data_IF_403751910252
#
_entry.id   IF_403751910252
#
_cell.length_a   1.000
_cell.length_b   1.000
_cell.length_c   1.000
_cell.angle_alpha   90.00
_cell.angle_beta   90.00
_cell.angle_gamma   90.00
#
_symmetry.space_group_name_H-M   'P 1'
#
loop_
_entity.id
_entity.type
_entity.pdbx_description
1 polymer ?
#
# COMPACT_ATOMS: atom_id res chain seq x y z
N UNK A 1 10.77 21.48 16.28
CA UNK A 1 11.60 20.73 15.44
C UNK A 1 11.96 19.88 16.07
N UNK A 2 12.00 18.56 16.05
CA UNK A 2 12.18 17.10 16.70
C UNK A 2 13.24 17.00 15.23
N UNK A 3 14.73 17.52 15.65
CA UNK A 3 15.12 17.29 14.50
C UNK A 3 16.08 15.53 13.89
N UNK A 4 16.18 15.09 15.77
CA UNK A 4 16.84 13.63 15.34
C UNK A 4 15.37 12.95 14.92
N UNK A 5 14.07 12.87 14.78
CA UNK A 5 13.12 12.11 14.65
C UNK A 5 12.60 12.03 13.46
N UNK A 6 12.79 13.04 12.50
CA UNK A 6 12.34 13.03 11.05
C UNK A 6 12.48 14.40 9.99
N UNK A 7 13.53 15.09 10.60
CA UNK A 7 14.07 16.69 9.75
C UNK A 7 15.18 16.26 8.53
N UNK A 8 15.14 15.05 8.28
CA UNK A 8 16.24 14.72 7.17
C UNK A 8 15.41 14.74 5.93
N UNK A 9 15.82 15.65 5.01
CA UNK A 9 15.44 16.25 3.71
C UNK A 9 16.51 15.15 2.37
N UNK A 10 15.91 14.41 2.15
CA UNK A 10 16.65 13.77 0.77
C UNK A 10 15.76 13.30 -0.44
N UNK A 11 16.95 12.27 -1.46
CA UNK A 11 16.10 11.90 -2.53
C UNK A 11 15.83 10.00 -2.49
N UNK A 12 15.12 9.72 -3.20
CA UNK A 12 15.55 8.32 -3.51
C UNK A 12 16.82 7.57 -3.50
N UNK A 13 17.40 8.12 -4.85
CA UNK A 13 19.12 7.92 -4.55
C UNK A 13 19.74 8.28 -3.49
N UNK A 14 20.10 8.94 -2.60
CA UNK A 14 20.64 8.92 -1.23
C UNK A 14 20.12 7.92 -0.28
N UNK A 15 18.76 7.67 -0.40
CA UNK A 15 18.60 6.97 0.58
C UNK A 15 18.60 5.37 0.33
N UNK A 16 18.85 5.36 -1.02
CA UNK A 16 19.37 4.10 -1.46
C UNK A 16 20.55 3.45 -1.00
N UNK A 17 21.58 4.83 -1.48
CA UNK A 17 23.38 4.84 -0.95
C UNK A 17 23.30 4.63 0.23
N UNK A 18 22.58 5.27 1.25
CA UNK A 18 22.54 5.22 2.74
C UNK A 18 22.46 3.69 2.84
N UNK A 19 21.02 3.12 2.28
CA UNK A 19 20.59 1.83 3.37
C UNK A 19 21.96 0.97 2.48
N UNK A 20 22.44 0.76 1.45
CA UNK A 20 23.63 -0.24 0.56
C UNK A 20 24.54 0.28 1.98
N UNK A 21 25.01 1.54 1.94
CA UNK A 21 26.32 1.45 2.68
C UNK A 21 25.78 0.81 3.96
N UNK A 22 25.45 1.06 5.01
CA UNK A 22 24.64 0.55 6.22
C UNK A 22 24.51 -0.60 6.21
N UNK A 23 24.31 -1.75 4.93
CA UNK A 23 24.55 -3.27 5.20
C UNK A 23 25.03 -3.41 4.32
N UNK A 24 26.26 -2.93 3.87
CA UNK A 24 28.09 -3.19 3.43
C UNK A 24 28.46 -2.89 4.29
N UNK A 25 28.28 -2.93 5.66
CA UNK A 25 29.30 -2.16 6.89
C UNK A 25 30.46 -1.10 5.84
N UNK A 26 30.04 -0.73 5.98
CA UNK A 26 30.82 0.81 5.28
C UNK A 26 30.21 2.22 6.27
N UNK A 27 29.23 2.34 7.16
CA UNK A 27 28.90 3.10 7.56
C UNK A 27 29.39 2.56 9.51
N UNK A 28 28.99 1.58 10.04
CA UNK A 28 28.99 1.04 11.26
C UNK A 28 29.53 -0.66 10.68
N UNK A 29 29.96 -1.28 12.22
CA UNK A 29 30.38 -2.61 12.60
C UNK A 29 29.43 -3.76 11.81
N UNK A 30 29.90 -4.78 11.88
CA UNK A 30 29.12 -5.79 11.32
C UNK A 30 27.91 -6.06 12.87
N UNK A 31 28.84 -6.18 13.50
CA UNK A 31 28.04 -6.46 15.04
C UNK A 31 27.20 -5.44 15.51
N UNK A 32 27.53 -3.66 15.21
CA UNK A 32 26.64 -2.86 15.13
C UNK A 32 25.30 -2.94 13.96
N UNK A 33 25.34 -3.21 13.33
CA UNK A 33 24.69 -3.49 12.56
C UNK A 33 23.57 -4.92 12.82
N UNK A 34 23.79 -5.82 13.46
CA UNK A 34 22.90 -6.86 13.59
C UNK A 34 22.41 -6.64 14.92
N UNK A 35 22.73 -5.29 15.65
CA UNK A 35 21.83 -4.89 16.88
C UNK A 35 20.72 -4.01 16.54
N UNK A 36 21.26 -3.65 15.13
CA UNK A 36 20.14 -2.59 14.66
C UNK A 36 19.11 -3.58 14.03
N UNK A 37 19.26 -4.54 13.44
CA UNK A 37 18.46 -5.73 12.94
C UNK A 37 18.24 -6.70 14.04
N UNK A 38 18.43 -6.89 15.34
CA UNK A 38 17.88 -7.62 16.19
C UNK A 38 16.21 -6.96 16.57
N UNK A 39 15.18 -7.93 16.30
CA UNK A 39 13.99 -7.28 16.83
C UNK A 39 13.83 -7.55 18.18
N UNK A 40 12.97 -7.09 18.95
CA UNK A 40 12.18 -6.46 20.51
C UNK A 40 11.10 -6.13 19.97
N UNK A 41 10.24 -6.80 20.62
CA UNK A 41 8.99 -6.32 20.19
C UNK A 41 7.84 -5.79 19.24
N UNK A 42 9.12 -6.59 17.96
CA UNK A 42 8.81 -6.07 16.57
C UNK A 42 9.86 -4.76 15.99
N UNK A 43 10.51 -4.25 17.19
CA UNK A 43 11.01 -2.83 16.84
C UNK A 43 12.21 -3.11 16.48
N UNK A 44 13.57 -3.14 15.73
CA UNK A 44 14.99 -2.68 15.48
C UNK A 44 15.64 -1.08 16.33
N UNK A 45 17.11 -1.04 16.32
CA UNK A 45 17.20 0.13 16.59
C UNK A 45 16.94 0.65 15.44
N UNK A 46 15.84 2.02 14.84
CA UNK A 46 15.75 2.63 14.11
C UNK A 46 15.46 1.47 12.74
N UNK A 47 15.53 0.44 12.49
CA UNK A 47 15.15 -0.54 11.23
C UNK A 47 13.71 -1.58 11.79
N UNK A 48 12.98 -1.54 10.37
CA UNK A 48 11.83 -2.38 10.98
C UNK A 48 11.99 -3.46 10.19
N UNK A 49 11.12 -5.18 10.02
CA UNK A 49 11.47 -6.26 9.56
C UNK A 49 10.49 -5.52 8.33
N UNK A 50 10.05 -5.78 6.76
CA UNK A 50 8.86 -6.15 5.91
C UNK A 50 9.22 -7.25 5.59
N UNK A 51 7.81 -7.94 5.46
CA UNK A 51 7.78 -9.33 4.64
C UNK A 51 7.09 -9.02 3.14
N UNK A 52 7.63 -9.82 2.21
CA UNK A 52 7.10 -9.73 1.16
C UNK A 52 7.30 -11.11 0.60
N UNK A 53 6.32 -12.01 -0.63
CA UNK A 53 6.53 -13.54 -0.26
C UNK A 53 7.29 -14.26 0.09
N UNK A 54 7.80 -14.35 1.21
CA UNK A 54 8.33 -14.98 1.77
C UNK A 54 10.09 -14.15 1.62
N UNK A 55 9.88 -13.18 1.62
CA UNK A 55 11.68 -12.28 1.82
C UNK A 55 11.45 -11.20 3.09
N UNK A 56 12.35 -11.10 3.72
CA UNK A 56 12.23 -9.83 4.39
C UNK A 56 13.57 -8.97 4.06
N UNK A 57 12.56 -7.82 4.27
CA UNK A 57 13.47 -6.72 4.17
C UNK A 57 13.46 -5.99 5.23
N UNK A 58 14.66 -4.85 5.21
CA UNK A 58 14.69 -4.22 6.26
C UNK A 58 15.18 -2.61 6.14
N UNK A 59 13.96 -1.67 6.76
CA UNK A 59 14.41 -0.27 7.00
C UNK A 59 13.23 0.57 7.13
N UNK A 60 12.73 1.57 6.80
CA UNK A 60 11.97 2.70 7.76
C UNK A 60 11.19 3.42 6.84
N UNK A 61 9.65 3.23 7.72
CA UNK A 61 8.72 4.72 6.60
C UNK A 61 8.80 5.84 7.35
N UNK A 62 8.60 7.28 6.72
CA UNK A 62 8.65 8.30 7.37
C UNK A 62 7.19 9.02 6.55
N UNK A 63 6.95 9.83 7.47
CA UNK A 63 5.42 10.68 6.69
C UNK A 63 5.85 12.29 7.92
N UNK A 64 5.71 13.20 7.04
CA UNK A 64 5.61 14.39 7.60
C UNK A 64 4.91 15.12 6.71
N UNK A 65 3.46 15.38 7.36
CA UNK A 65 2.28 16.07 6.47
C UNK A 65 1.90 14.79 5.33
N UNK A 66 1.92 15.59 4.37
CA UNK A 66 1.43 15.39 3.17
C UNK A 66 3.12 14.46 2.37
N UNK A 67 4.41 14.53 3.02
CA UNK A 67 4.77 13.47 2.04
C UNK A 67 5.36 12.36 3.35
N UNK A 68 5.72 11.23 2.16
CA UNK A 68 5.88 10.53 1.99
C UNK A 68 7.07 9.27 2.05
N UNK A 69 7.90 8.73 3.04
CA UNK A 69 9.22 8.08 2.48
C UNK A 69 8.82 6.75 3.02
N UNK A 70 9.68 5.89 2.06
CA UNK A 70 9.96 4.54 2.56
C UNK A 70 11.15 3.88 1.95
N UNK A 71 12.21 2.84 2.74
CA UNK A 71 12.99 2.85 2.09
C UNK A 71 13.19 1.23 2.55
N UNK A 72 13.88 0.39 1.52
CA UNK A 72 14.10 -1.48 1.91
C UNK A 72 15.27 -1.31 1.42
N UNK A 73 15.44 -2.49 2.10
CA UNK A 73 16.77 -3.30 1.80
C UNK A 73 16.84 -4.75 1.85
N UNK A 74 16.44 -5.36 0.68
CA UNK A 74 16.48 -6.83 0.78
C UNK A 74 18.37 -7.70 0.81
N UNK A 75 18.49 -7.95 2.11
CA UNK A 75 19.85 -8.58 2.30
C UNK A 75 20.13 -9.66 0.83
N UNK A 76 19.20 -10.78 1.06
CA UNK A 76 19.62 -12.20 0.39
C UNK A 76 19.91 -11.42 -1.18
N UNK A 77 18.85 -10.93 -1.39
CA UNK A 77 18.47 -10.24 -3.41
C UNK A 77 19.59 -9.31 -3.06
N UNK A 78 20.29 -8.10 -2.32
CA UNK A 78 21.54 -7.36 -1.90
C UNK A 78 20.25 -5.81 -3.34
N UNK A 79 19.55 -6.03 -2.79
CA UNK A 79 18.73 -5.04 -3.46
C UNK A 79 17.66 -3.74 -2.61
N UNK A 80 18.25 -2.79 -2.80
CA UNK A 80 17.41 -1.34 -2.38
C UNK A 80 16.39 -1.09 -3.07
N UNK A 81 15.24 -0.79 -2.09
CA UNK A 81 14.47 0.00 -2.66
C UNK A 81 13.93 1.15 -2.28
N UNK A 82 13.57 2.68 -2.50
CA UNK A 82 13.29 3.82 -2.14
C UNK A 82 12.22 4.54 -2.97
N UNK A 83 11.17 4.82 -2.24
CA UNK A 83 10.10 5.89 -2.83
C UNK A 83 9.86 6.42 -2.09
N UNK A 84 9.82 8.04 -2.58
CA UNK A 84 9.19 9.58 -1.76
C UNK A 84 8.21 10.27 -2.70
N UNK A 85 7.44 10.22 -1.72
CA UNK A 85 6.02 10.89 -2.66
C UNK A 85 5.49 12.01 -1.77
N UNK A 86 5.00 12.93 -2.34
CA UNK A 86 4.24 14.11 -2.31
C UNK A 86 2.56 13.88 -2.70
N UNK A 87 2.17 13.30 -3.15
CA UNK A 87 1.03 12.36 -3.91
C UNK A 87 0.73 11.88 -2.72
N UNK A 88 -0.78 12.13 -2.81
CA UNK A 88 -1.92 11.50 -1.68
C UNK A 88 -2.87 11.09 -2.01
N UNK A 89 -3.18 10.87 -3.55
CA UNK A 89 -4.28 10.06 -3.81
C UNK A 89 -4.52 8.89 -4.50
N UNK A 90 -3.50 8.01 -4.21
CA UNK A 90 -3.46 6.74 -4.59
C UNK A 90 -2.62 5.73 -3.63
N UNK A 91 -3.45 5.04 -3.01
CA UNK A 91 -2.73 4.20 -2.06
C UNK A 91 -1.29 3.64 -2.01
N UNK A 92 -0.49 4.05 -0.91
CA UNK A 92 0.99 4.27 -0.61
C UNK A 92 1.23 2.69 -0.91
N UNK A 93 0.41 1.66 -0.06
CA UNK A 93 0.83 0.44 0.19
C UNK A 93 0.55 -0.26 -1.29
N UNK A 94 -0.28 0.05 -2.16
CA UNK A 94 -0.21 -0.52 -3.89
C UNK A 94 0.83 -0.16 -4.36
N UNK A 95 1.38 1.12 -4.39
CA UNK A 95 2.17 0.97 -5.43
C UNK A 95 3.73 0.78 -4.91
N UNK A 96 4.05 0.77 -3.55
CA UNK A 96 4.87 -0.16 -2.76
C UNK A 96 5.11 -1.64 -3.18
N UNK A 97 3.86 -2.59 -3.46
CA UNK A 97 3.22 -3.76 -3.26
C UNK A 97 4.34 -3.73 -5.15
N UNK A 98 3.35 -2.69 -6.25
CA UNK A 98 3.46 -2.81 -7.19
C UNK A 98 5.19 -2.89 -7.67
N UNK A 99 5.62 -1.80 -6.96
CA UNK A 99 7.32 -1.85 -7.33
C UNK A 99 7.81 -3.05 -6.93
N UNK A 100 7.78 -3.90 -5.77
CA UNK A 100 7.72 -5.01 -5.16
C UNK A 100 7.95 -6.03 -6.29
N UNK A 101 6.23 -6.15 -6.65
CA UNK A 101 6.00 -7.19 -7.89
C UNK A 101 7.03 -7.11 -9.14
N UNK A 102 7.31 -6.06 -9.53
CA UNK A 102 7.76 -5.96 -10.48
C UNK A 102 9.75 -6.09 -10.22
N UNK A 103 9.88 -5.83 -9.13
CA UNK A 103 11.65 -5.64 -9.10
C UNK A 103 11.88 -7.51 -8.72
N UNK A 104 11.06 -8.09 -8.19
CA UNK A 104 11.22 -9.64 -7.92
C UNK A 104 10.47 -10.72 -9.09
N UNK A 105 9.75 -9.93 -10.19
CA UNK A 105 9.63 -10.49 -11.55
C UNK A 105 8.50 -11.25 -11.46
N UNK A 106 7.53 -10.61 -10.19
CA UNK A 106 5.72 -11.12 -10.34
C UNK A 106 4.87 -10.74 -11.24
N UNK A 107 4.22 -11.15 -11.27
CA UNK A 107 2.83 -10.52 -12.46
C UNK A 107 2.28 -9.06 -11.87
N UNK A 108 2.26 -8.67 -12.47
CA UNK A 108 1.87 -7.45 -12.09
C UNK A 108 1.51 -6.69 -13.53
N UNK A 109 0.29 -5.76 -13.45
CA UNK A 109 -0.19 -4.88 -14.72
C UNK A 109 -0.24 -3.46 -13.80
N UNK A 110 0.27 -2.13 -14.32
CA UNK A 110 0.26 -1.33 -13.96
C UNK A 110 -1.28 -0.58 -13.88
N UNK A 111 -1.26 -0.43 -12.99
CA UNK A 111 -3.29 0.33 -13.08
C UNK A 111 -3.30 1.48 -14.18
N UNK A 112 -4.37 1.76 -15.19
CA UNK A 112 -4.62 2.35 -15.89
C UNK A 112 -4.27 2.68 -17.28
N UNK A 113 -3.13 1.48 -16.78
CA UNK A 113 -2.55 1.36 -18.26
C UNK A 113 -3.26 1.06 -19.69
N UNK A 114 -4.52 0.23 -19.70
CA UNK A 114 -5.88 -0.07 -20.23
C UNK A 114 -7.05 0.55 -19.83
N UNK A 115 -7.69 0.47 -20.93
CA UNK A 115 -9.21 1.28 -21.38
C UNK A 115 -10.16 -0.29 -20.06
N UNK A 116 -10.67 -0.24 -19.57
CA UNK A 116 -11.18 -1.36 -18.87
C UNK A 116 -12.97 -1.12 -19.26
N UNK A 117 -13.75 -1.51 -20.12
CA UNK A 117 -14.92 -1.77 -20.05
C UNK A 117 -16.01 -2.70 -19.55
N UNK A 118 -16.12 -2.49 -18.42
CA UNK A 118 -17.32 -3.38 -17.73
C UNK A 118 -18.81 -3.34 -18.51
N UNK A 119 -19.36 -4.77 -18.72
CA UNK A 119 -20.51 -4.88 -18.75
C UNK A 119 -21.51 -4.40 -17.33
N UNK A 120 -22.68 -4.45 -17.32
CA UNK A 120 -23.32 -4.39 -16.61
C UNK A 120 -23.59 -5.99 -15.31
N UNK A 121 -23.71 -6.56 -16.36
CA UNK A 121 -23.38 -8.46 -16.02
C UNK A 121 -22.34 -8.90 -14.95
N UNK A 122 -20.89 -7.94 -15.29
CA UNK A 122 -19.94 -8.50 -15.00
C UNK A 122 -19.57 -7.22 -13.42
N UNK A 123 -20.46 -7.21 -12.81
CA UNK A 123 -20.84 -5.97 -11.75
C UNK A 123 -21.51 -6.53 -10.68
N UNK A 124 -22.89 -7.39 -11.44
CA UNK A 124 -23.63 -8.17 -10.41
C UNK A 124 -22.93 -9.48 -9.22
N UNK A 125 -21.85 -9.54 -9.32
CA UNK A 125 -20.88 -10.14 -8.40
C UNK A 125 -20.72 -9.31 -7.10
N UNK A 126 -20.49 -7.90 -7.48
CA UNK A 126 -20.28 -7.06 -6.34
C UNK A 126 -21.14 -6.26 -5.82
N UNK A 127 -22.54 -6.54 -6.13
CA UNK A 127 -23.87 -5.68 -5.27
C UNK A 127 -23.76 -6.24 -4.33
N UNK A 128 -24.48 -5.73 -3.15
CA UNK A 128 -24.86 -6.37 -1.96
C UNK A 128 -24.27 -5.15 -0.52
N UNK A 129 -24.53 -5.72 0.45
CA UNK A 129 -24.59 -5.46 1.63
C UNK A 129 -23.32 -5.85 2.41
N UNK A 130 -22.28 -4.64 2.62
CA UNK A 130 -20.68 -5.29 3.30
C UNK A 130 -20.45 -4.70 4.54
N UNK A 131 -20.00 -4.84 5.40
CA UNK A 131 -20.17 -4.76 6.76
C UNK A 131 -18.48 -5.14 7.65
N UNK A 132 -17.84 -3.99 8.60
CA UNK A 132 -16.48 -4.51 9.27
C UNK A 132 -17.59 -5.57 10.65
N UNK A 133 -16.70 -6.54 10.97
CA UNK A 133 -16.87 -7.46 12.19
C UNK A 133 -16.77 -6.36 13.44
N UNK A 134 -15.62 -5.71 13.23
CA UNK A 134 -15.09 -4.56 14.32
C UNK A 134 -15.46 -3.15 14.37
N UNK A 135 -16.25 -2.67 13.62
CA UNK A 135 -16.11 -0.99 13.39
C UNK A 135 -17.60 -1.12 12.65
N UNK A 136 -17.94 -0.01 13.21
CA UNK A 136 -19.18 0.81 12.97
C UNK A 136 -19.25 1.06 11.13
N UNK A 137 -18.53 0.36 10.40
CA UNK A 137 -18.70 0.41 8.99
C UNK A 137 -19.27 -0.62 8.42
N UNK A 138 -20.71 0.37 6.99
CA UNK A 138 -21.71 -0.58 6.71
C UNK A 138 -21.47 0.30 5.32
N UNK A 139 -21.44 -0.90 4.15
CA UNK A 139 -21.35 -0.24 2.79
C UNK A 139 -22.49 -1.06 2.36
N UNK A 140 -23.46 -0.46 1.50
CA UNK A 140 -24.32 -0.89 0.64
C UNK A 140 -23.40 -0.39 -1.28
N UNK A 141 -23.87 -1.55 -1.93
CA UNK A 141 -22.86 -1.62 -3.04
C UNK A 141 -23.78 -1.88 -4.09
N UNK A 142 -24.32 -1.14 -5.18
CA UNK A 142 -25.63 -0.72 -5.97
C UNK A 142 -24.84 -0.65 -7.16
N UNK A 143 -25.03 -0.87 -8.54
CA UNK A 143 -24.93 -0.35 -10.06
C UNK A 143 -25.87 0.40 -10.42
N UNK A 144 -25.52 1.52 -11.40
CA UNK A 144 -26.53 2.41 -12.44
C UNK A 144 -25.35 2.27 -14.36
N UNK A 145 -26.07 1.56 -14.91
CA UNK A 145 -25.83 1.26 -15.73
C UNK A 145 -24.19 0.26 -16.00
N UNK A 146 -23.16 0.98 -16.02
CA UNK A 146 -21.78 0.29 -16.03
C UNK A 146 -20.65 0.96 -15.05
N UNK A 147 -21.49 1.53 -13.87
CA UNK A 147 -20.98 1.99 -13.03
C UNK A 147 -21.35 1.07 -11.69
N UNK A 148 -20.63 1.18 -10.33
CA UNK A 148 -20.62 0.96 -9.18
C UNK A 148 -20.86 2.02 -8.47
N UNK A 149 -22.30 2.20 -7.33
CA UNK A 149 -22.06 2.88 -6.59
C UNK A 149 -22.11 2.44 -5.25
N UNK A 150 -21.11 3.39 -4.22
CA UNK A 150 -21.05 2.86 -3.28
C UNK A 150 -21.54 4.24 -2.26
N UNK A 151 -22.45 3.22 -1.60
CA UNK A 151 -23.04 4.32 -0.40
C UNK A 151 -22.37 3.82 1.05
N UNK A 152 -22.17 4.91 1.60
CA UNK A 152 -21.44 4.63 3.28
C UNK A 152 -21.91 6.04 3.89
N UNK A 153 -22.58 5.66 5.13
CA UNK A 153 -22.83 7.22 6.28
C UNK A 153 -23.65 8.11 5.63
N UNK A 154 -24.46 7.50 4.56
CA UNK A 154 -25.37 8.52 3.78
C UNK A 154 -24.75 8.98 2.57
N UNK A 155 -23.49 8.93 2.22
CA UNK A 155 -22.85 9.26 1.26
C UNK A 155 -22.92 8.26 0.12
N UNK A 156 -23.11 8.32 -1.14
CA UNK A 156 -23.03 8.23 -2.50
C UNK A 156 -21.79 8.48 -3.11
N UNK A 157 -20.69 6.98 -3.58
CA UNK A 157 -19.83 7.44 -4.39
C UNK A 157 -19.92 6.65 -5.61
N UNK A 158 -19.96 7.47 -6.64
CA UNK A 158 -19.49 6.61 -7.75
C UNK A 158 -18.66 5.85 -8.60
N UNK A 159 -18.54 5.12 -8.66
CA UNK A 159 -16.71 4.50 -8.96
C UNK A 159 -16.58 4.37 -10.48
N UNK A 160 -14.99 4.53 -10.17
CA UNK A 160 -14.48 4.26 -12.13
C UNK A 160 -13.56 2.98 -12.27
N UNK A 161 -13.73 2.12 -12.94
CA UNK A 161 -12.95 0.64 -12.66
C UNK A 161 -11.47 1.01 -13.24
N UNK A 162 -10.46 -0.19 -12.36
CA UNK A 162 -8.64 0.35 -12.63
C UNK A 162 -8.42 -0.70 -12.13
N UNK A 163 -9.01 -2.04 -12.22
CA UNK A 163 -9.24 -3.33 -12.96
C UNK A 163 -9.90 -4.22 -12.22
N UNK A 164 -10.60 -5.47 -12.79
CA UNK A 164 -11.17 -6.21 -12.74
C UNK A 164 -12.14 -5.80 -11.64
N UNK A 165 -11.88 -6.45 -10.46
CA UNK A 165 -12.16 -6.30 -9.26
C UNK A 165 -11.67 -4.83 -8.42
N UNK A 166 -11.46 -4.18 -8.98
CA UNK A 166 -10.78 -2.92 -8.21
C UNK A 166 -11.34 -1.94 -8.72
N UNK A 167 -11.73 -0.66 -7.90
CA UNK A 167 -12.54 0.06 -8.42
C UNK A 167 -11.95 1.80 -7.82
N UNK A 168 -11.94 2.92 -8.38
CA UNK A 168 -12.03 4.52 -7.17
C UNK A 168 -12.79 5.14 -7.34
N UNK A 169 -13.12 5.79 -6.67
CA UNK A 169 -13.84 7.45 -6.48
C UNK A 169 -12.56 8.59 -6.91
N UNK A 170 -12.28 8.87 -7.83
CA UNK A 170 -11.22 9.85 -7.81
C UNK A 170 -11.14 11.37 -7.81
N UNK A 171 -12.68 11.78 -6.57
CA UNK A 171 -12.94 13.19 -6.05
C UNK A 171 -12.24 12.98 -4.92
N UNK A 172 -12.24 11.48 -4.19
CA UNK A 172 -11.96 11.33 -2.77
C UNK A 172 -10.55 10.33 -2.51
N UNK A 173 -10.23 9.60 -3.59
CA UNK A 173 -9.08 9.06 -3.46
C UNK A 173 -9.72 7.47 -2.28
N UNK A 174 -11.00 7.34 -2.52
CA UNK A 174 -11.21 6.17 -2.30
C UNK A 174 -11.16 5.42 -3.17
N UNK A 175 -10.66 3.71 -2.57
CA UNK A 175 -10.23 2.41 -3.51
C UNK A 175 -11.16 1.40 -2.91
N UNK A 176 -11.78 0.36 -3.88
CA UNK A 176 -12.30 -0.74 -3.60
C UNK A 176 -12.07 -1.42 -4.39
N UNK A 177 -11.20 -2.53 -3.63
CA UNK A 177 -10.92 -4.18 -3.94
C UNK A 177 -11.69 -4.89 -3.58
N UNK A 178 -12.71 -5.50 -4.66
CA UNK A 178 -13.49 -6.50 -4.00
C UNK A 178 -12.68 -7.97 -4.35
N UNK A 179 -12.78 -8.98 -3.28
CA UNK A 179 -12.68 -10.32 -3.41
C UNK A 179 -13.89 -11.53 -3.50
N UNK A 180 -14.70 -11.59 -4.44
CA UNK A 180 -15.30 -11.48 -4.99
C UNK A 180 -16.10 -13.23 -4.33
N UNK A 181 -15.23 -14.35 -4.32
CA UNK A 181 -14.32 -15.50 -3.73
C UNK A 181 -14.71 -15.93 -2.48
N UNK A 182 -13.85 -14.57 -1.85
CA UNK A 182 -13.99 -14.67 -0.36
C UNK A 182 -15.44 -14.13 0.23
N UNK A 183 -16.19 -13.42 -0.96
CA UNK A 183 -17.38 -12.31 -0.16
C UNK A 183 -16.49 -11.06 0.22
N UNK A 184 -15.57 -10.61 -0.13
CA UNK A 184 -15.21 -9.58 1.05
C UNK A 184 -14.70 -8.28 0.26
N UNK A 185 -15.05 -6.60 0.53
CA UNK A 185 -14.38 -5.54 0.00
C UNK A 185 -13.87 -4.73 0.68
N UNK A 186 -12.35 -4.73 0.67
CA UNK A 186 -10.98 -3.17 1.19
C UNK A 186 -11.60 -2.32 0.66
N UNK A 187 -11.67 -1.57 1.62
CA UNK A 187 -11.69 0.41 1.16
C UNK A 187 -10.78 0.31 2.06
N UNK A 188 -9.69 1.32 0.69
CA UNK A 188 -8.57 1.62 0.80
C UNK A 188 -8.28 3.42 0.96
N UNK A 189 -7.75 3.56 1.57
CA UNK A 189 -7.43 5.15 1.68
C UNK A 189 -5.67 5.16 1.41
N UNK A 190 -5.07 6.62 1.34
CA UNK A 190 -3.57 6.88 1.15
C UNK A 190 -2.90 5.63 2.31
N UNK A 191 -3.37 5.83 3.43
CA UNK A 191 -2.33 4.60 4.15
C UNK A 191 -3.20 3.62 4.85
N UNK A 192 -4.75 3.76 4.28
CA UNK A 192 -5.78 3.18 5.41
C UNK A 192 -6.34 1.90 5.01
N UNK A 193 -6.34 0.70 5.43
CA UNK A 193 -7.19 -0.22 4.71
C UNK A 193 -8.07 -1.30 5.76
N UNK A 194 -9.43 -0.92 5.12
CA UNK A 194 -10.08 -1.92 6.03
C UNK A 194 -11.18 -2.81 5.44
N UNK A 195 -11.46 -3.65 6.23
CA UNK A 195 -11.65 -5.26 5.87
C UNK A 195 -12.93 -5.42 5.70
N UNK A 196 -13.90 -5.47 5.26
CA UNK A 196 -15.89 -5.43 5.24
C UNK A 196 -15.92 -7.29 4.56
N UNK A 197 -17.06 -7.44 4.79
CA UNK A 197 -17.66 -9.05 4.79
C UNK A 197 -18.74 -9.17 4.19
N UNK A 198 -19.65 -9.33 3.47
CA UNK A 198 -20.51 -9.59 2.42
C UNK A 198 -21.32 -9.78 3.67
N UNK A 199 -22.70 -9.40 3.53
CA UNK A 199 -23.97 -9.89 4.77
C UNK A 199 -25.02 -10.82 3.68
#
# INVERSE_FOLDING_TARGET
>A
MHSGAGAIVSTPTDLVKFIEALFNNKLVSKASLNQMISMKDAYGMGIFPFEFHGKTAYGHNGRIEEFYSAIRYYPEQKMALAYCTNGILYPRVDILEGIQKICFNLPYTIPFSKLLILSNQDLDKYVGKYASDNMPIVVNVSKEDTKLLIETQGQVFETQPIAKNYFMHPQTGYFFEFIPEKNELMIKETDNVYMLKKK
#
